data_IF_732716417119
#
_entry.id   IF_732716417119
#
_cell.length_a   1.000
_cell.length_b   1.000
_cell.length_c   1.000
_cell.angle_alpha   90.00
_cell.angle_beta   90.00
_cell.angle_gamma   90.00
#
_symmetry.space_group_name_H-M   'P 1'
#
loop_
_entity.id
_entity.type
_entity.pdbx_description
1 polymer ?
#
# COMPACT_ATOMS: atom_id res chain seq x y z
N UNK A 1 -15.59 1.35 -9.31
CA UNK A 1 -14.43 1.35 -10.69
C UNK A 1 -13.59 -0.23 -10.39
N UNK A 2 -13.82 -0.36 -8.78
CA UNK A 2 -13.34 -1.69 -8.45
C UNK A 2 -14.27 -2.72 -9.47
N UNK A 3 -15.79 -2.99 -8.70
CA UNK A 3 -16.35 -3.73 -9.11
C UNK A 3 -16.62 -4.31 -10.96
N UNK A 4 -16.30 -2.70 -11.73
CA UNK A 4 -16.20 -3.22 -13.11
C UNK A 4 -15.11 -4.36 -13.90
N UNK A 5 -13.76 -3.68 -12.65
CA UNK A 5 -12.80 -4.65 -13.06
C UNK A 5 -12.55 -5.63 -12.42
N UNK A 6 -13.35 -5.98 -11.54
CA UNK A 6 -13.40 -7.32 -11.44
C UNK A 6 -14.60 -7.98 -12.58
N UNK A 7 -15.60 -7.86 -12.53
CA UNK A 7 -17.06 -8.27 -13.59
C UNK A 7 -15.95 -8.59 -15.30
N UNK A 8 -15.23 -7.20 -15.50
CA UNK A 8 -14.57 -7.61 -16.95
C UNK A 8 -13.13 -7.94 -17.30
N UNK A 9 -12.85 -8.54 -15.76
CA UNK A 9 -11.55 -9.66 -15.85
C UNK A 9 -10.59 -8.80 -16.56
N UNK A 10 -10.54 -7.19 -16.20
CA UNK A 10 -9.25 -6.23 -17.22
C UNK A 10 -7.90 -5.84 -15.98
N UNK A 11 -7.82 -6.07 -14.65
CA UNK A 11 -6.80 -5.77 -13.98
C UNK A 11 -7.18 -6.99 -12.94
N UNK A 12 -5.64 -7.36 -12.18
CA UNK A 12 -5.38 -7.95 -11.18
C UNK A 12 -4.62 -7.26 -9.85
N UNK A 13 -4.48 -5.89 -9.74
CA UNK A 13 -3.82 -5.56 -8.95
C UNK A 13 -4.48 -3.89 -8.54
N UNK A 14 -4.99 -3.48 -7.79
CA UNK A 14 -5.20 -1.97 -6.95
C UNK A 14 -3.68 -1.17 -6.38
N UNK A 15 -3.67 0.29 -7.12
CA UNK A 15 -2.94 1.11 -6.93
C UNK A 15 -3.67 1.83 -5.94
N UNK A 16 -3.49 1.68 -4.75
CA UNK A 16 -4.57 2.37 -3.72
C UNK A 16 -3.69 3.62 -3.13
N UNK A 17 -4.57 4.65 -3.53
CA UNK A 17 -3.86 6.32 -3.78
C UNK A 17 -5.12 6.41 -2.40
N UNK A 18 -4.88 6.79 -0.63
CA UNK A 18 -6.02 7.18 0.06
C UNK A 18 -6.38 8.20 -0.15
N UNK A 19 -5.83 9.37 -0.62
CA UNK A 19 -6.30 10.74 -1.22
C UNK A 19 -7.28 10.79 -2.10
N UNK A 20 -7.38 9.31 -2.68
CA UNK A 20 -8.40 9.88 -4.33
C UNK A 20 -9.80 9.48 -4.21
N UNK A 21 -9.67 8.31 -2.43
CA UNK A 21 -10.75 7.78 -2.34
C UNK A 21 -11.82 8.65 -1.14
N UNK A 22 -10.84 9.34 -0.17
CA UNK A 22 -11.38 10.39 1.06
C UNK A 22 -11.05 10.28 2.10
N UNK A 23 -11.47 9.32 2.65
CA UNK A 23 -11.22 8.68 4.07
C UNK A 23 -10.72 7.67 4.27
N UNK A 24 -10.23 7.24 5.37
CA UNK A 24 -9.33 6.11 5.70
C UNK A 24 -10.26 4.98 5.74
N UNK A 25 -11.52 5.09 6.28
CA UNK A 25 -12.28 4.04 5.91
C UNK A 25 -12.78 3.29 4.71
N UNK A 26 -13.08 4.06 3.99
CA UNK A 26 -12.82 3.79 2.67
C UNK A 26 -11.67 2.93 1.75
N UNK A 27 -10.70 4.03 2.74
CA UNK A 27 -9.72 3.06 1.67
C UNK A 27 -9.34 1.94 2.06
N UNK A 28 -9.74 1.26 3.43
CA UNK A 28 -10.00 0.07 3.50
C UNK A 28 -10.69 -1.11 3.53
N UNK A 29 -11.91 -0.27 2.72
CA UNK A 29 -13.03 -0.70 2.42
C UNK A 29 -12.46 -1.39 0.81
N UNK A 30 -11.82 -0.39 0.13
CA UNK A 30 -11.10 -0.43 -1.42
C UNK A 30 -10.62 -1.70 -1.20
N UNK A 31 -9.14 -1.58 -0.29
CA UNK A 31 -8.48 -2.74 -0.04
C UNK A 31 -8.97 -4.50 0.19
N UNK A 32 -10.06 -4.35 0.70
CA UNK A 32 -10.58 -5.66 1.50
C UNK A 32 -11.19 -6.13 -0.02
N UNK A 33 -12.11 -5.46 -0.94
CA UNK A 33 -12.60 -5.61 -2.10
C UNK A 33 -11.73 -6.53 -3.02
N UNK A 34 -10.68 -5.36 -2.73
CA UNK A 34 -9.47 -6.11 -4.32
C UNK A 34 -8.96 -6.92 -3.29
N UNK A 35 -8.79 -7.52 -2.40
CA UNK A 35 -8.04 -8.54 -1.90
C UNK A 35 -9.01 -9.88 -1.81
N UNK A 36 -10.39 -9.24 -1.52
CA UNK A 36 -11.59 -10.54 -1.55
C UNK A 36 -11.79 -11.23 -3.23
N UNK A 37 -11.27 -10.00 -4.12
CA UNK A 37 -11.06 -10.29 -5.40
C UNK A 37 -9.95 -11.11 -6.08
N UNK A 38 -9.06 -11.60 -5.09
CA UNK A 38 -8.12 -12.22 -5.73
C UNK A 38 -6.86 -11.33 -6.03
N UNK A 39 -7.30 -9.69 -6.13
CA UNK A 39 -6.47 -8.75 -5.96
C UNK A 39 -4.87 -8.31 -5.22
N UNK A 40 -3.59 -8.25 -5.48
CA UNK A 40 -2.51 -7.41 -5.08
C UNK A 40 -3.50 -5.95 -4.75
N UNK A 41 -2.66 -4.72 -3.63
CA UNK A 41 -2.78 -3.71 -3.40
C UNK A 41 -1.51 -3.42 -3.21
N UNK A 42 -1.41 -2.19 -3.79
CA UNK A 42 0.08 -1.46 -3.87
C UNK A 42 -0.66 0.01 -3.29
N UNK A 43 -0.17 -0.07 -1.96
CA UNK A 43 -0.26 1.68 -1.41
C UNK A 43 0.35 2.78 -2.07
N UNK A 44 0.04 4.02 -2.70
CA UNK A 44 0.66 4.73 -3.31
C UNK A 44 0.52 5.99 -2.92
N UNK A 45 2.12 6.81 -3.42
CA UNK A 45 2.19 8.60 -2.94
C UNK A 45 1.50 8.83 -4.13
N UNK A 46 1.53 10.57 -4.20
CA UNK A 46 1.18 11.09 -5.41
C UNK A 46 2.65 11.82 -5.91
N UNK A 47 2.27 12.49 -6.95
CA UNK A 47 3.39 13.14 -7.57
C UNK A 47 3.68 14.77 -6.59
N UNK A 48 2.45 15.21 -6.19
CA UNK A 48 2.81 16.52 -4.99
C UNK A 48 2.96 15.64 -3.88
N UNK A 49 3.39 15.02 -2.86
CA UNK A 49 3.87 14.91 -1.34
C UNK A 49 4.28 15.74 -0.12
N UNK A 50 3.44 15.67 0.52
CA UNK A 50 3.96 16.30 2.25
C UNK A 50 5.17 15.73 2.58
N UNK A 51 5.71 15.84 3.78
CA UNK A 51 6.86 15.12 4.51
C UNK A 51 5.70 14.01 5.83
N UNK A 52 4.20 14.16 5.18
CA UNK A 52 3.63 13.23 6.14
C UNK A 52 3.73 11.67 5.51
N UNK A 53 4.09 10.90 6.86
CA UNK A 53 4.36 9.50 6.48
C UNK A 53 3.24 8.39 6.49
N UNK A 54 2.34 8.37 6.39
CA UNK A 54 0.97 7.92 6.86
C UNK A 54 0.52 6.94 5.76
N UNK A 55 1.23 6.91 5.00
CA UNK A 55 0.51 6.12 3.61
C UNK A 55 1.69 4.39 3.99
N UNK A 56 3.06 4.87 5.12
CA UNK A 56 3.53 3.92 5.33
C UNK A 56 3.69 3.26 6.28
N UNK A 57 2.40 3.21 7.60
CA UNK A 57 1.70 2.82 8.65
C UNK A 57 0.19 2.23 7.97
N UNK A 58 -0.46 2.46 6.75
CA UNK A 58 -1.24 2.39 6.05
C UNK A 58 -1.05 0.90 5.63
N UNK A 59 0.39 1.25 5.00
CA UNK A 59 0.99 -0.93 4.47
C UNK A 59 0.72 -1.86 5.31
N UNK A 60 1.31 -1.39 5.92
CA UNK A 60 2.09 -2.22 7.36
C UNK A 60 0.37 -3.01 8.00
N UNK A 61 -0.41 -1.54 8.58
CA UNK A 61 -1.52 -2.07 8.80
C UNK A 61 -2.51 -2.82 8.21
N UNK A 62 -2.43 -2.64 7.01
CA UNK A 62 -3.34 -3.30 5.66
C UNK A 62 -2.68 -4.79 5.69
N UNK A 63 -1.00 -5.00 5.59
CA UNK A 63 -0.17 -5.68 5.26
C UNK A 63 -0.49 -6.14 3.88
N UNK A 64 -0.53 -5.06 3.00
CA UNK A 64 -0.55 -5.47 1.69
C UNK A 64 0.73 -5.57 0.95
N UNK A 65 1.88 -5.64 1.31
CA UNK A 65 3.24 -6.00 1.37
C UNK A 65 3.85 -5.64 0.10
N UNK A 66 3.12 -4.00 -0.77
CA UNK A 66 3.73 -3.73 -1.94
C UNK A 66 3.35 -2.05 -1.38
N UNK A 67 4.30 -1.13 -1.27
CA UNK A 67 4.33 0.30 -1.82
C UNK A 67 4.94 1.15 -2.92
N UNK A 68 4.62 2.16 -3.33
CA UNK A 68 4.86 2.83 -4.17
C UNK A 68 4.96 4.64 -3.58
N UNK A 69 6.00 4.59 -3.26
CA UNK A 69 6.68 5.80 -2.76
C UNK A 69 7.61 6.58 -3.46
N UNK A 70 8.27 6.16 -4.29
CA UNK A 70 9.48 7.36 -4.98
C UNK A 70 10.31 6.64 -5.22
N UNK A 71 11.53 7.42 -5.74
CA UNK A 71 12.98 7.20 -5.26
C UNK A 71 13.40 7.29 -4.06
N UNK A 72 14.44 7.20 -3.33
CA UNK A 72 15.06 7.35 -2.25
C UNK A 72 15.65 8.23 -2.42
N UNK A 73 15.16 9.77 -2.67
CA UNK A 73 15.33 10.91 -2.86
C UNK A 73 14.59 12.19 -2.17
N UNK A 74 14.54 12.92 -2.51
CA UNK A 74 14.22 14.30 -1.88
C UNK A 74 13.07 13.92 -0.41
N UNK A 75 13.06 14.93 0.36
CA UNK A 75 12.66 14.45 1.81
C UNK A 75 10.94 14.15 1.94
N UNK A 76 9.97 14.52 0.95
CA UNK A 76 8.81 13.80 0.86
C UNK A 76 8.62 12.61 0.41
N UNK A 77 9.56 11.67 -0.07
CA UNK A 77 9.61 10.43 -0.46
C UNK A 77 10.62 9.89 0.58
N UNK A 78 11.76 10.19 0.66
CA UNK A 78 12.55 9.48 2.30
C UNK A 78 11.87 9.45 3.55
N UNK A 79 11.02 10.71 3.84
CA UNK A 79 10.12 10.13 5.17
C UNK A 79 9.31 9.27 5.57
N UNK A 80 8.98 8.75 4.28
CA UNK A 80 7.97 7.56 3.99
C UNK A 80 9.35 6.47 4.73
N UNK A 81 10.15 6.58 3.80
CA UNK A 81 11.23 4.88 4.10
C UNK A 81 11.94 5.03 5.44
N UNK A 82 12.04 6.55 5.74
CA UNK A 82 12.68 6.49 7.04
C UNK A 82 11.19 5.99 8.12
N UNK A 83 10.09 6.02 7.91
CA UNK A 83 8.75 5.90 8.89
C UNK A 83 8.62 3.93 8.89
N UNK A 84 9.11 3.78 7.41
CA UNK A 84 9.11 2.14 7.28
C UNK A 84 10.64 1.52 8.39
N UNK A 85 11.54 2.13 8.52
CA UNK A 85 12.47 1.10 8.95
C UNK A 85 11.92 1.89 10.37
N UNK A 86 11.54 2.89 11.03
CA UNK A 86 10.95 2.60 12.41
C UNK A 86 9.95 2.00 12.83
N UNK A 87 8.90 1.34 12.19
CA UNK A 87 8.19 0.57 12.52
C UNK A 87 8.61 -0.96 12.01
N UNK A 88 9.45 -0.97 11.24
CA UNK A 88 10.61 -2.50 11.72
C UNK A 88 11.21 -2.57 12.40
N UNK A 89 11.87 -1.58 13.29
CA UNK A 89 12.46 -1.59 14.52
C UNK A 89 11.70 -1.73 15.70
N UNK A 90 10.28 -0.98 15.46
CA UNK A 90 9.16 -1.26 16.24
C UNK A 90 9.22 -2.75 17.09
N UNK A 91 8.65 -3.24 15.65
CA UNK A 91 7.89 -4.99 15.26
C UNK A 91 9.24 -5.64 15.53
N UNK A 92 10.53 -5.44 15.74
CA UNK A 92 11.24 -6.43 16.03
C UNK A 92 11.02 -7.54 15.12
N UNK A 93 11.48 -8.71 16.03
CA UNK A 93 11.12 -10.11 15.67
C UNK A 93 10.28 -10.29 14.81
N UNK A 94 9.22 -9.43 15.24
CA UNK A 94 7.48 -10.01 14.68
C UNK A 94 7.34 -9.05 13.28
N UNK A 95 8.55 -8.20 12.73
CA UNK A 95 8.34 -7.68 11.53
C UNK A 95 8.48 -8.78 10.28
N UNK A 96 7.64 -8.75 9.23
CA UNK A 96 7.90 -9.77 8.28
C UNK A 96 7.57 -9.22 6.66
N UNK A 97 9.23 -9.07 6.24
CA UNK A 97 9.54 -8.72 4.72
C UNK A 97 9.07 -9.38 3.71
N UNK A 98 8.00 -8.67 3.28
CA UNK A 98 7.24 -9.63 2.00
C UNK A 98 8.08 -9.64 0.79
N UNK A 99 8.85 -10.46 0.34
CA UNK A 99 9.96 -11.02 -0.43
C UNK A 99 9.56 -12.18 -1.19
N UNK A 100 10.03 -13.08 -2.22
CA UNK A 100 10.94 -13.85 -2.73
C UNK A 100 9.23 -15.03 -2.61
N UNK A 101 9.07 -16.21 -2.08
CA UNK A 101 7.71 -16.87 -1.93
C UNK A 101 6.86 -16.02 -1.31
N UNK A 102 6.60 -15.09 -0.42
CA UNK A 102 6.28 -14.33 0.38
C UNK A 102 5.70 -13.23 -0.52
N UNK A 103 6.22 -12.86 -1.64
CA UNK A 103 5.68 -11.75 -2.52
C UNK A 103 4.27 -12.10 -2.80
N UNK A 104 3.51 -11.13 -2.98
CA UNK A 104 2.30 -10.99 -3.37
C UNK A 104 1.73 -11.14 -4.82
N UNK A 105 1.26 -12.18 -4.58
CA UNK A 105 0.61 -12.29 -6.13
C UNK A 105 -1.52 -12.50 -6.23
N UNK A 106 -1.15 -11.92 -7.36
CA UNK A 106 -2.77 -12.13 -7.39
C UNK A 106 -3.27 -13.84 -7.85
N UNK A 107 -4.40 -13.67 -7.21
CA UNK A 107 -5.10 -15.32 -7.70
C UNK A 107 -6.01 -15.85 -9.27
#
# INVERSE_FOLDING_TARGET
RIQKGIEEKSVNALLLKVNQIGSVTESIEANNKAVDAGWTVMVSHRSGETEDTFIADIVVGLGTGQIKTGAPCRTERLCKYNQLMRIEEELGAKASFAAGKNFPRCQ
#
